data_IF_784409194019
#
_entry.id   IF_784409194019
#
_cell.length_a   1.000
_cell.length_b   1.000
_cell.length_c   1.000
_cell.angle_alpha   90.00
_cell.angle_beta   90.00
_cell.angle_gamma   90.00
#
_symmetry.space_group_name_H-M   'P 1'
#
loop_
_entity.id
_entity.type
_entity.pdbx_description
1 polymer ?
#
# COMPACT_ATOMS: atom_id res chain seq x y z
N UNK A 1 4.71 2.65 14.37
CA UNK A 1 3.80 1.53 14.22
C UNK A 1 2.73 1.44 13.30
N UNK A 2 1.92 0.47 13.02
CA UNK A 2 0.66 0.73 12.15
C UNK A 2 -0.58 1.56 12.61
N UNK A 3 -0.08 2.05 13.38
CA UNK A 3 -1.58 3.00 14.44
C UNK A 3 -1.25 4.45 14.36
N UNK A 4 -0.75 4.87 13.43
CA UNK A 4 -0.34 6.66 13.12
C UNK A 4 -1.42 7.10 13.93
N UNK A 5 -1.45 8.57 14.57
CA UNK A 5 -2.07 9.40 15.27
C UNK A 5 -1.60 11.05 14.45
N UNK A 6 -0.55 11.08 13.88
CA UNK A 6 -0.04 11.86 13.31
C UNK A 6 0.94 12.03 11.96
N UNK A 7 0.31 11.75 10.74
CA UNK A 7 0.72 11.58 9.59
C UNK A 7 2.17 12.45 9.01
N UNK A 8 2.07 13.67 9.21
CA UNK A 8 3.28 14.84 9.12
C UNK A 8 4.32 14.32 10.08
N UNK A 9 4.13 13.77 11.38
CA UNK A 9 5.21 13.86 12.63
C UNK A 9 5.97 12.37 12.38
N UNK A 10 7.57 12.65 12.47
CA UNK A 10 7.97 11.65 12.81
C UNK A 10 8.34 12.06 14.41
N UNK A 11 8.20 10.90 15.06
CA UNK A 11 8.75 9.99 16.42
C UNK A 11 9.69 10.15 17.26
N UNK A 12 9.46 11.31 17.84
CA UNK A 12 10.25 11.75 19.12
C UNK A 12 11.28 11.27 19.18
N UNK A 13 11.39 9.90 20.58
CA UNK A 13 12.06 8.77 20.45
C UNK A 13 12.90 8.73 19.43
N UNK A 14 12.78 8.73 18.28
CA UNK A 14 13.73 8.40 17.26
C UNK A 14 14.14 9.50 16.85
N UNK A 15 14.70 10.92 17.62
CA UNK A 15 15.10 11.82 17.11
C UNK A 15 14.34 12.71 16.54
N UNK A 16 13.15 12.69 16.33
CA UNK A 16 12.64 13.69 15.37
C UNK A 16 12.95 13.61 13.88
N UNK A 17 12.45 14.89 12.97
CA UNK A 17 12.90 15.55 11.77
C UNK A 17 13.51 15.58 11.46
N UNK A 18 15.38 16.40 11.83
CA UNK A 18 16.36 16.08 11.98
C UNK A 18 17.01 15.16 11.87
N UNK A 19 17.24 13.88 12.68
CA UNK A 19 17.45 12.41 12.78
C UNK A 19 16.84 11.71 11.48
N UNK A 20 16.02 11.98 11.11
CA UNK A 20 15.99 11.48 10.33
C UNK A 20 16.16 11.74 8.56
N UNK A 21 16.16 13.14 8.64
CA UNK A 21 16.89 13.55 7.27
C UNK A 21 18.25 13.24 7.06
N UNK A 22 19.03 13.62 8.43
CA UNK A 22 20.28 12.89 8.68
C UNK A 22 20.02 11.07 8.32
N UNK A 23 19.60 10.31 8.77
CA UNK A 23 19.06 8.88 8.27
C UNK A 23 19.14 8.90 7.03
N UNK A 24 18.31 9.33 6.17
CA UNK A 24 18.64 9.46 4.94
C UNK A 24 19.52 9.68 3.85
N UNK A 25 20.15 10.67 4.22
CA UNK A 25 21.78 11.43 3.96
C UNK A 25 22.87 10.12 3.93
N UNK A 26 22.92 9.87 4.97
CA UNK A 26 23.56 9.17 5.84
C UNK A 26 23.61 7.22 4.69
N UNK A 27 22.32 7.31 4.09
CA UNK A 27 22.19 6.05 3.52
C UNK A 27 22.28 6.14 2.08
N UNK A 28 21.85 7.29 1.96
CA UNK A 28 22.62 7.97 0.08
C UNK A 28 23.95 8.55 0.06
N UNK A 29 24.79 8.60 0.84
CA UNK A 29 25.98 8.42 0.73
C UNK A 29 26.89 7.20 0.58
N UNK A 30 25.93 6.12 1.16
CA UNK A 30 26.70 4.59 1.21
C UNK A 30 25.76 4.40 -0.23
N UNK A 31 25.24 4.75 -1.00
CA UNK A 31 24.45 4.40 -2.44
C UNK A 31 23.21 3.28 -2.27
N UNK A 32 22.81 3.86 -0.67
CA UNK A 32 21.20 3.05 -0.10
C UNK A 32 20.18 4.32 -0.34
N UNK A 33 19.21 3.68 -1.29
CA UNK A 33 17.92 4.23 -1.63
C UNK A 33 17.18 4.12 -0.17
N UNK A 34 15.98 4.65 0.07
CA UNK A 34 15.23 4.81 1.45
C UNK A 34 13.39 4.42 0.64
N UNK A 35 12.94 3.81 1.34
CA UNK A 35 11.64 3.10 1.29
C UNK A 35 11.36 3.59 2.52
N UNK A 36 10.37 4.56 2.86
CA UNK A 36 9.71 4.90 3.91
C UNK A 36 7.88 4.30 3.76
N UNK A 37 7.53 3.63 4.99
CA UNK A 37 6.63 2.98 5.09
C UNK A 37 5.52 3.89 5.77
N UNK A 38 4.17 4.13 4.84
CA UNK A 38 3.08 4.68 5.53
C UNK A 38 1.89 4.22 5.75
N UNK A 39 1.10 4.25 6.43
CA UNK A 39 -0.53 3.97 6.79
C UNK A 39 -1.39 5.31 6.36
N UNK A 40 -1.93 5.60 5.41
CA UNK A 40 -2.69 6.17 4.77
C UNK A 40 -4.21 5.63 5.20
N UNK A 41 -4.78 4.24 5.44
CA UNK A 41 -5.98 3.36 5.02
C UNK A 41 -6.65 3.52 6.44
N UNK A 42 -5.86 3.99 7.68
CA UNK A 42 -6.92 3.85 8.93
C UNK A 42 -5.43 5.18 9.84
N UNK A 43 -6.70 5.43 11.03
CA UNK A 43 -5.01 6.45 11.79
C UNK A 43 -5.81 5.58 13.66
N UNK A 44 -4.85 5.46 14.59
CA UNK A 44 -4.64 4.81 15.53
C UNK A 44 -5.94 5.37 16.55
N UNK A 45 -6.03 4.99 17.51
CA UNK A 45 -7.43 5.29 18.39
C UNK A 45 -6.84 6.64 19.58
N UNK A 46 -5.03 6.20 19.74
CA UNK A 46 -4.57 6.93 20.74
C UNK A 46 -4.12 8.03 20.15
N UNK A 47 -4.49 9.31 20.60
CA UNK A 47 -3.49 10.77 20.21
C UNK A 47 -4.42 11.36 19.32
N UNK A 48 -4.94 10.49 18.63
CA UNK A 48 -5.92 11.07 17.31
C UNK A 48 -7.36 11.78 17.37
N UNK A 49 -6.85 13.02 17.05
CA UNK A 49 -8.45 13.93 17.30
C UNK A 49 -8.50 15.13 16.30
N UNK A 50 -8.15 14.51 14.82
CA UNK A 50 -8.65 14.89 13.59
C UNK A 50 -10.17 14.63 13.30
N UNK A 51 -11.13 13.51 13.80
CA UNK A 51 -12.61 14.37 13.69
C UNK A 51 -13.28 15.76 14.57
N UNK A 52 -12.27 16.17 15.80
CA UNK A 52 -12.69 17.60 16.11
C UNK A 52 -12.31 18.86 15.11
N UNK A 53 -11.48 18.62 13.96
CA UNK A 53 -11.26 19.54 12.85
C UNK A 53 -11.41 19.69 11.86
N UNK A 54 -12.11 18.86 11.48
CA UNK A 54 -12.71 18.31 9.92
C UNK A 54 -13.19 16.39 9.95
N UNK A 55 -13.51 16.53 8.77
CA UNK A 55 -14.71 15.81 8.12
C UNK A 55 -13.17 14.50 7.50
N UNK A 56 -12.42 14.38 8.09
CA UNK A 56 -11.70 13.35 8.90
C UNK A 56 -11.88 11.64 7.93
N UNK A 57 -13.38 11.51 8.65
CA UNK A 57 -13.81 10.23 8.97
C UNK A 57 -14.93 10.11 8.54
N UNK A 58 -15.62 9.10 7.71
CA UNK A 58 -16.65 8.55 7.15
C UNK A 58 -17.35 7.69 7.77
N UNK A 59 -18.59 7.26 7.94
CA UNK A 59 -19.49 6.43 8.13
C UNK A 59 -20.06 5.85 6.69
N UNK A 60 -19.76 6.14 5.91
CA UNK A 60 -20.20 5.82 4.57
C UNK A 60 -19.78 3.90 4.46
N UNK A 61 -18.33 4.54 4.76
CA UNK A 61 -17.36 3.25 4.48
C UNK A 61 -16.58 2.54 6.27
N UNK A 62 -16.45 1.44 6.14
CA UNK A 62 -15.79 0.99 7.35
C UNK A 62 -14.82 0.03 6.96
N UNK A 63 -13.66 0.06 8.02
CA UNK A 63 -12.75 -0.58 7.55
C UNK A 63 -12.25 -1.87 9.04
N UNK A 64 -11.94 -2.50 9.18
CA UNK A 64 -11.49 -3.71 10.13
C UNK A 64 -10.56 -2.62 11.34
N UNK A 65 -10.77 -1.54 11.17
CA UNK A 65 -9.94 -0.76 12.09
C UNK A 65 -10.80 0.65 12.55
N UNK A 66 -12.26 0.25 11.82
CA UNK A 66 -13.21 1.63 12.65
C UNK A 66 -13.72 2.16 10.61
N UNK A 67 -13.95 3.56 11.50
CA UNK A 67 -14.54 4.33 10.29
C UNK A 67 -13.22 4.51 9.20
N UNK A 68 -13.58 4.57 7.90
CA UNK A 68 -12.75 5.01 6.72
C UNK A 68 -12.42 6.07 7.09
N UNK A 69 -10.97 6.23 6.39
CA UNK A 69 -10.87 8.08 6.20
C UNK A 69 -11.90 8.34 4.75
N UNK A 70 -11.65 9.55 4.92
CA UNK A 70 -12.97 10.60 4.26
C UNK A 70 -12.49 10.64 2.94
N UNK A 71 -12.25 9.96 1.76
CA UNK A 71 -12.11 9.59 0.60
C UNK A 71 -13.18 10.44 -0.61
N UNK A 72 -14.16 10.04 -0.36
CA UNK A 72 -15.35 10.57 -1.53
C UNK A 72 -16.58 11.19 -0.94
N UNK A 73 -16.92 11.26 0.61
CA UNK A 73 -17.88 11.66 1.03
C UNK A 73 -17.92 13.40 1.17
N UNK A 74 -18.45 14.39 1.41
CA UNK A 74 -18.65 15.78 1.48
C UNK A 74 -17.89 16.12 2.47
N UNK A 75 -16.70 17.10 1.93
CA UNK A 75 -15.64 17.38 2.65
C UNK A 75 -14.27 17.10 1.99
N UNK A 76 -14.43 15.59 1.61
CA UNK A 76 -12.96 14.82 1.17
C UNK A 76 -11.86 15.59 0.80
N UNK A 77 -12.61 16.59 -0.42
CA UNK A 77 -11.17 17.32 -0.96
C UNK A 77 -10.25 17.63 -0.17
N UNK A 78 -9.98 18.28 0.97
CA UNK A 78 -9.80 18.65 2.13
C UNK A 78 -8.99 17.29 2.36
N UNK A 79 -8.83 16.18 2.96
CA UNK A 79 -8.34 14.88 3.33
C UNK A 79 -7.80 14.37 2.52
N UNK A 80 -8.30 14.64 0.73
CA UNK A 80 -7.22 14.62 -0.31
C UNK A 80 -6.11 14.90 -0.36
N UNK A 81 -6.15 16.17 -0.27
CA UNK A 81 -5.24 17.17 0.01
C UNK A 81 -4.22 17.27 1.00
N UNK A 82 -4.29 16.70 2.14
CA UNK A 82 -3.72 16.61 3.23
C UNK A 82 -3.22 15.01 3.01
N UNK A 83 -3.96 14.15 2.40
CA UNK A 83 -2.82 12.98 2.41
C UNK A 83 -1.71 13.03 1.16
N UNK A 84 -2.09 13.94 -0.15
CA UNK A 84 -1.61 14.26 -1.34
C UNK A 84 -0.44 14.54 -0.69
N UNK A 85 -0.46 15.92 0.23
CA UNK A 85 0.61 17.02 0.81
C UNK A 85 1.75 16.20 2.03
N UNK A 86 0.96 15.27 2.54
CA UNK A 86 1.79 14.35 3.03
C UNK A 86 2.57 13.54 2.44
N UNK A 87 2.42 12.89 1.35
CA UNK A 87 3.32 12.33 0.27
C UNK A 87 4.41 12.88 -0.19
N UNK A 88 3.82 13.94 -0.62
CA UNK A 88 4.83 15.26 -1.00
C UNK A 88 5.76 15.45 -0.31
N UNK A 89 5.44 15.60 0.70
CA UNK A 89 6.22 16.01 2.18
C UNK A 89 7.52 14.95 1.96
N UNK A 90 7.53 13.83 2.13
CA UNK A 90 8.41 12.59 2.56
C UNK A 90 9.84 12.58 1.38
N UNK A 91 8.93 12.94 0.07
CA UNK A 91 9.56 13.13 -1.19
C UNK A 91 10.78 14.98 -1.29
N UNK A 92 10.06 16.08 -0.85
CA UNK A 92 10.17 16.95 -1.22
C UNK A 92 11.55 17.47 0.10
N UNK A 93 11.20 17.02 1.52
CA UNK A 93 11.53 17.90 2.57
C UNK A 93 12.62 16.57 3.14
N UNK A 94 12.40 15.32 2.85
CA UNK A 94 13.52 14.23 3.62
C UNK A 94 13.83 13.70 2.32
N UNK A 95 13.75 13.78 1.22
CA UNK A 95 15.01 13.21 0.23
C UNK A 95 14.15 11.63 -0.08
N UNK A 96 12.97 10.92 0.68
CA UNK A 96 13.02 9.66 0.52
C UNK A 96 12.95 9.11 -0.34
N UNK A 97 13.36 8.15 -1.06
CA UNK A 97 12.86 7.72 -2.79
C UNK A 97 11.87 6.86 -3.25
N UNK A 98 11.27 6.26 -1.80
CA UNK A 98 9.99 5.50 -2.42
C UNK A 98 9.39 5.74 -1.39
N UNK A 99 7.82 5.48 -1.52
CA UNK A 99 7.12 4.87 -0.45
C UNK A 99 6.35 3.65 -0.84
N UNK A 100 6.18 2.57 0.42
CA UNK A 100 5.75 2.17 0.91
C UNK A 100 4.12 2.27 1.33
N UNK A 101 3.10 2.07 0.99
CA UNK A 101 1.69 2.45 1.12
C UNK A 101 0.84 1.08 1.70
N UNK A 102 0.46 1.16 3.13
CA UNK A 102 0.16 0.07 4.01
C UNK A 102 -1.44 -0.21 3.48
N UNK A 103 -1.73 -1.75 3.34
CA UNK A 103 -2.83 -2.50 3.33
C UNK A 103 -4.18 -1.04 2.26
N UNK A 104 -3.76 -0.62 0.86
CA UNK A 104 -3.90 0.04 0.22
C UNK A 104 -5.44 -0.27 -0.23
N UNK A 105 -5.78 -1.82 -0.21
CA UNK A 105 -7.42 -1.81 -0.38
C UNK A 105 -7.91 -1.61 0.48
N UNK A 106 -7.79 -1.58 1.52
CA UNK A 106 -8.66 -0.77 2.83
C UNK A 106 -8.88 0.91 2.61
N UNK A 107 -8.45 1.61 1.50
CA UNK A 107 -8.79 2.95 0.76
C UNK A 107 -10.00 2.91 0.20
N UNK A 108 -11.61 2.86 1.31
CA UNK A 108 -12.36 2.71 0.67
C UNK A 108 -12.76 4.67 -0.36
N UNK A 109 -12.47 4.24 -1.69
CA UNK A 109 -12.82 5.24 -2.64
C UNK A 109 -13.95 5.29 -3.63
N UNK A 110 -15.01 5.43 -3.68
CA UNK A 110 -15.55 4.96 -4.98
C UNK A 110 -15.89 6.55 -6.08
N UNK A 111 -15.07 7.50 -5.76
CA UNK A 111 -14.72 8.95 -6.51
C UNK A 111 -14.18 8.58 -7.86
N UNK A 112 -14.42 9.14 -9.49
CA UNK A 112 -14.29 8.98 -10.38
C UNK A 112 -12.06 8.71 -10.38
N UNK A 113 -11.95 9.34 -9.68
CA UNK A 113 -10.12 9.60 -9.91
C UNK A 113 -10.06 9.12 -8.66
N UNK A 114 -9.41 7.94 -8.57
CA UNK A 114 -9.31 7.50 -6.93
C UNK A 114 -7.87 8.04 -6.69
N UNK A 115 -7.95 8.38 -4.97
CA UNK A 115 -6.84 8.53 -4.42
C UNK A 115 -5.99 8.08 -4.35
N UNK A 116 -5.45 6.85 -4.58
CA UNK A 116 -4.05 6.18 -5.50
C UNK A 116 -3.75 6.83 -6.94
N UNK A 117 -4.46 7.03 -7.61
CA UNK A 117 -4.55 8.03 -8.40
C UNK A 117 -3.82 8.65 -8.95
N UNK A 118 -4.69 10.00 -7.79
CA UNK A 118 -4.15 11.68 -7.83
C UNK A 118 -2.65 11.26 -6.86
N UNK A 119 -2.63 10.91 -6.23
CA UNK A 119 -1.52 10.20 -5.30
C UNK A 119 -0.17 10.02 -6.70
N UNK A 120 -0.38 9.20 -7.74
CA UNK A 120 0.59 8.87 -8.34
C UNK A 120 1.42 9.78 -9.35
N UNK A 121 -0.25 10.79 -9.48
CA UNK A 121 0.11 11.75 -10.78
C UNK A 121 0.70 13.03 -9.77
N UNK A 122 -0.07 13.32 -8.82
CA UNK A 122 0.91 14.07 -7.99
C UNK A 122 2.42 14.23 -7.75
N UNK A 123 3.04 12.54 -7.54
CA UNK A 123 4.34 11.90 -7.43
C UNK A 123 5.50 12.29 -8.66
N UNK A 124 4.25 11.96 -9.84
CA UNK A 124 4.83 11.85 -11.31
C UNK A 124 5.46 13.35 -11.68
N UNK A 125 4.44 14.27 -11.22
CA UNK A 125 4.65 15.92 -11.40
C UNK A 125 6.24 16.69 -10.80
N UNK A 126 5.95 15.80 -9.11
CA UNK A 126 7.52 16.25 -8.45
C UNK A 126 8.30 15.63 -8.64
N UNK A 127 8.57 14.49 -9.10
CA UNK A 127 9.55 13.79 -9.69
C UNK A 127 10.16 14.54 -10.60
N UNK A 128 9.37 15.42 -11.57
CA UNK A 128 9.86 16.10 -12.98
C UNK A 128 10.45 17.24 -12.38
N UNK A 129 9.81 17.87 -11.24
CA UNK A 129 10.38 19.03 -10.95
C UNK A 129 11.74 18.84 -10.19
N UNK A 130 11.54 17.58 -9.63
CA UNK A 130 13.33 17.59 -8.40
C UNK A 130 14.15 16.67 -9.59
N UNK A 131 13.87 16.50 -11.14
CA UNK A 131 14.81 15.61 -11.62
C UNK A 131 15.45 14.33 -11.26
N UNK A 132 14.35 13.56 -10.46
CA UNK A 132 14.82 12.20 -9.88
C UNK A 132 13.63 11.59 -9.66
N UNK A 133 13.72 10.11 -9.90
CA UNK A 133 12.44 9.25 -10.31
C UNK A 133 12.13 9.44 -8.78
N UNK A 134 11.02 8.90 -8.06
CA UNK A 134 9.89 8.63 -6.51
C UNK A 134 9.22 7.96 -7.44
N UNK A 135 9.25 7.11 -6.41
CA UNK A 135 8.34 5.62 -6.29
C UNK A 135 7.45 5.33 -5.65
N UNK A 136 6.01 5.08 -6.03
CA UNK A 136 4.77 4.21 -4.82
C UNK A 136 4.79 3.03 -5.23
N UNK A 137 4.49 2.08 -3.98
CA UNK A 137 4.71 1.12 -3.57
C UNK A 137 3.56 0.41 -3.38
N UNK A 138 2.23 -0.03 -3.51
CA UNK A 138 1.30 -0.51 -3.19
C UNK A 138 1.41 -1.76 -2.31
N UNK A 139 0.89 -2.07 -1.16
CA UNK A 139 0.71 -3.27 -0.34
C UNK A 139 -0.59 -3.57 -0.17
N UNK A 140 -1.38 -4.94 -0.99
CA UNK A 140 -2.23 -4.91 -1.82
C UNK A 140 -2.54 -6.97 -1.73
N UNK A 141 -3.81 -7.07 -0.87
CA UNK A 141 -4.02 -8.39 -1.38
C UNK A 141 -5.23 -8.69 -2.31
N UNK A 142 -5.65 -7.96 -3.18
CA UNK A 142 -6.53 -7.93 -4.41
C UNK A 142 -6.25 -8.60 -5.40
N UNK A 143 -4.87 -8.88 -5.40
CA UNK A 143 -4.41 -9.37 -6.57
C UNK A 143 -5.10 -9.14 -8.25
N UNK A 144 -4.82 -7.35 -8.23
CA UNK A 144 -5.41 -6.46 -9.36
C UNK A 144 -4.46 -6.06 -9.48
N UNK A 145 -4.28 -6.06 -10.88
CA UNK A 145 -3.12 -5.53 -12.12
C UNK A 145 -3.37 -3.64 -12.22
N UNK A 146 -4.44 -3.14 -12.05
CA UNK A 146 -4.90 -2.13 -12.10
C UNK A 146 -4.29 -1.23 -10.99
N UNK A 147 -3.47 -2.05 -9.69
CA UNK A 147 -2.76 -1.29 -9.03
C UNK A 147 -1.33 -0.40 -9.85
N UNK A 148 -0.91 -1.11 -10.69
CA UNK A 148 0.37 -0.89 -11.79
C UNK A 148 0.02 -0.49 -12.85
N UNK A 149 -1.20 -0.33 -13.54
CA UNK A 149 -1.45 0.48 -14.69
C UNK A 149 -1.62 1.91 -14.41
N UNK A 150 -0.70 2.37 -15.98
CA UNK A 150 -1.19 3.72 -16.00
C UNK A 150 -2.40 4.86 -15.57
N UNK A 151 -2.29 5.48 -14.52
CA UNK A 151 -3.45 6.36 -15.00
C UNK A 151 -4.44 6.68 -15.94
N UNK A 152 -3.80 7.09 -17.04
CA UNK A 152 -3.92 6.86 -18.15
C UNK A 152 -5.32 6.40 -18.79
N UNK A 153 -5.11 4.81 -18.09
CA UNK A 153 -5.82 4.00 -18.50
C UNK A 153 -6.29 3.50 -17.53
N UNK A 154 -6.69 4.23 -16.61
CA UNK A 154 -8.00 3.78 -15.49
C UNK A 154 -7.53 3.19 -14.54
N UNK A 155 -5.88 3.07 -14.43
CA UNK A 155 -5.32 2.38 -13.26
C UNK A 155 -4.71 3.33 -12.20
N UNK A 156 -4.16 2.57 -11.12
CA UNK A 156 -3.79 3.44 -10.44
C UNK A 156 -2.20 3.85 -10.38
N UNK A 157 -1.71 3.63 -11.05
CA UNK A 157 -0.07 4.21 -11.56
C UNK A 157 0.69 3.88 -10.70
N UNK A 158 0.78 3.26 -9.99
CA UNK A 158 1.55 2.47 -8.96
C UNK A 158 2.61 2.29 -9.13
N UNK A 159 4.33 2.09 -8.55
CA UNK A 159 5.74 1.77 -9.43
C UNK A 159 5.52 0.23 -9.44
N UNK A 160 5.24 -0.19 -8.36
CA UNK A 160 4.99 -1.68 -7.86
C UNK A 160 4.02 -2.26 -7.04
N UNK A 161 3.88 -3.24 -6.87
CA UNK A 161 2.83 -3.84 -5.59
C UNK A 161 3.69 -4.85 -4.69
N UNK A 162 3.73 -4.78 -3.22
CA UNK A 162 3.83 -6.20 -2.73
C UNK A 162 2.77 -6.92 -2.97
N UNK A 163 2.29 -7.53 -3.44
CA UNK A 163 1.09 -8.70 -3.27
C UNK A 163 1.46 -9.90 -2.22
N UNK A 164 0.63 -9.87 -1.54
CA UNK A 164 0.50 -10.79 -0.17
C UNK A 164 0.85 -12.24 -0.46
N UNK A 165 0.47 -12.55 -1.66
CA UNK A 165 0.47 -14.04 -2.91
C UNK A 165 2.33 -14.50 -3.09
N UNK A 166 2.89 -13.01 -2.95
CA UNK A 166 4.55 -13.54 -3.11
C UNK A 166 5.45 -14.11 -1.99
N UNK A 167 4.85 -13.01 -0.54
CA UNK A 167 5.28 -13.59 0.58
C UNK A 167 5.01 -14.61 1.28
N UNK A 168 3.21 -14.93 0.99
CA UNK A 168 2.65 -16.15 1.72
C UNK A 168 3.63 -17.67 0.89
N UNK A 169 3.39 -17.85 -0.42
CA UNK A 169 3.68 -18.42 -1.59
C UNK A 169 5.51 -19.19 -0.76
N UNK A 170 6.02 -17.62 -0.72
CA UNK A 170 7.83 -18.31 -0.07
C UNK A 170 7.54 -18.70 1.57
N UNK A 171 6.58 -18.00 2.53
CA UNK A 171 6.56 -18.24 3.83
C UNK A 171 6.21 -19.92 3.42
N UNK A 172 5.25 -20.63 3.23
CA UNK A 172 5.25 -22.26 2.90
C UNK A 172 6.23 -23.09 2.30
N UNK A 173 7.22 -22.50 1.47
CA UNK A 173 8.03 -22.90 0.96
C UNK A 173 9.22 -23.46 1.71
N UNK A 174 9.16 -22.55 2.87
CA UNK A 174 10.09 -22.15 3.70
C UNK A 174 9.69 -22.98 4.99
N UNK A 175 8.32 -22.59 5.57
CA UNK A 175 8.16 -23.34 6.99
C UNK A 175 7.34 -24.97 6.82
N UNK A 176 6.77 -25.03 5.62
CA UNK A 176 6.04 -26.10 5.69
C UNK A 176 4.36 -25.87 6.40
N UNK A 177 4.03 -24.65 6.15
CA UNK A 177 2.36 -24.20 6.81
C UNK A 177 1.99 -24.63 5.88
N UNK A 178 0.38 -25.22 6.23
CA UNK A 178 -0.69 -25.63 5.16
C UNK A 178 -1.85 -25.38 5.35
N UNK A 179 -1.93 -24.89 6.71
CA UNK A 179 -3.45 -23.99 7.53
C UNK A 179 -4.14 -22.92 7.36
N UNK A 180 -5.39 -22.89 7.39
CA UNK A 180 -5.92 -21.67 7.30
C UNK A 180 -5.48 -20.74 5.82
N UNK A 181 -5.42 -19.89 5.44
CA UNK A 181 -5.56 -18.90 4.19
C UNK A 181 -3.65 -19.48 3.54
N UNK A 182 -3.05 -20.16 4.71
CA UNK A 182 -2.16 -20.85 3.87
C UNK A 182 -2.28 -22.20 2.88
N UNK A 183 -3.60 -22.38 3.14
CA UNK A 183 -3.97 -24.29 2.20
C UNK A 183 -3.70 -24.25 0.75
N UNK A 184 -4.13 -23.20 0.06
CA UNK A 184 -3.76 -22.65 -1.09
C UNK A 184 -2.81 -22.66 -1.85
N UNK A 185 -1.69 -22.06 -0.72
CA UNK A 185 0.10 -21.63 -1.27
C UNK A 185 0.93 -23.31 -1.07
N UNK A 186 -0.09 -24.25 -0.19
CA UNK A 186 0.37 -25.57 -0.09
C UNK A 186 0.18 -26.65 -1.21
N UNK A 187 -0.20 -25.89 -2.48
CA UNK A 187 -0.64 -26.95 -3.71
C UNK A 187 -2.16 -27.87 -3.61
N UNK A 188 -2.73 -27.31 -2.09
CA UNK A 188 -4.37 -27.80 -2.19
C UNK A 188 -5.55 -26.93 -2.62
N UNK A 189 -5.37 -26.26 -3.99
CA UNK A 189 -5.86 -25.37 -4.50
C UNK A 189 -6.92 -26.44 -5.45
N UNK A 190 -8.13 -25.84 -5.96
CA UNK A 190 -8.91 -26.62 -7.13
C UNK A 190 -8.21 -27.00 -8.68
N UNK A 191 -7.20 -25.96 -9.00
CA UNK A 191 -6.17 -26.02 -9.72
C UNK A 191 -5.22 -26.71 -9.35
N UNK A 192 -5.56 -28.12 -9.91
CA UNK A 192 -3.91 -28.82 -9.44
C UNK A 192 -2.70 -28.36 -9.41
N UNK A 193 -1.88 -27.73 -8.62
CA UNK A 193 -0.53 -26.91 -9.02
C UNK A 193 0.41 -27.90 -7.99
N UNK A 194 1.20 -28.80 -8.69
CA UNK A 194 1.90 -30.31 -8.15
C UNK A 194 2.70 -29.45 -6.74
N UNK A 195 2.09 -28.99 -6.05
CA UNK A 195 2.84 -28.34 -4.86
C UNK A 195 3.36 -27.07 -4.81
N UNK A 196 4.02 -26.44 -3.42
CA UNK A 196 4.40 -25.59 -2.61
C UNK A 196 5.31 -24.81 -3.89
N UNK A 197 6.29 -25.43 -4.62
CA UNK A 197 7.22 -24.96 -5.78
C UNK A 197 6.41 -24.53 -6.84
N UNK A 198 5.40 -25.60 -7.02
CA UNK A 198 5.11 -24.76 -8.37
C UNK A 198 3.86 -23.64 -8.01
N UNK A 199 3.57 -23.80 -7.03
CA UNK A 199 2.50 -22.20 -6.77
C UNK A 199 3.49 -20.98 -6.39
N UNK A 200 4.87 -21.42 -5.98
CA UNK A 200 5.95 -19.75 -6.16
C UNK A 200 6.39 -19.90 -7.31
N UNK A 201 6.92 -21.08 -8.10
CA UNK A 201 6.96 -20.45 -9.49
C UNK A 201 5.56 -19.69 -10.30
N UNK A 202 4.45 -20.03 -10.20
CA UNK A 202 3.23 -19.13 -10.53
C UNK A 202 3.65 -17.57 -10.51
N UNK A 203 3.63 -17.77 -9.06
CA UNK A 203 3.64 -16.07 -8.34
C UNK A 203 4.75 -15.33 -8.65
N UNK A 204 5.84 -16.25 -9.22
CA UNK A 204 7.25 -15.20 -9.59
C UNK A 204 7.07 -14.96 -10.81
N UNK A 205 6.14 -15.99 -11.71
CA UNK A 205 5.98 -15.50 -13.10
C UNK A 205 4.67 -14.86 -13.51
N UNK A 206 4.06 -14.82 -12.84
CA UNK A 206 2.48 -14.16 -12.91
C UNK A 206 1.83 -13.35 -12.38
N UNK A 207 2.79 -13.19 -10.83
CA UNK A 207 2.49 -11.81 -9.75
C UNK A 207 1.36 -12.40 -8.78
N UNK A 208 0.55 -13.28 -8.90
CA UNK A 208 -0.59 -13.82 -7.88
C UNK A 208 -0.40 -15.24 -7.82
N UNK A 209 -0.90 -16.27 -7.18
CA UNK A 209 -1.71 -17.15 -7.45
C UNK A 209 -2.96 -17.21 -7.61
N UNK A 210 -4.08 -16.28 -6.96
CA UNK A 210 -5.58 -16.34 -7.51
C UNK A 210 -5.34 -15.12 -8.39
N UNK A 211 -5.62 -15.94 -9.69
CA UNK A 211 -5.33 -14.60 -10.55
C UNK A 211 -6.66 -15.60 -11.80
N UNK A 212 -8.38 -14.56 -10.82
CA UNK A 212 -9.16 -15.10 -11.03
C UNK A 212 -9.81 -16.82 -10.77
N UNK A 213 -8.80 -16.91 -9.96
CA UNK A 213 -9.52 -18.57 -8.97
C UNK A 213 -10.10 -18.40 -7.78
N UNK A 214 -10.14 -19.81 -7.73
CA UNK A 214 -11.05 -19.69 -6.24
C UNK A 214 -10.23 -19.87 -4.70
N UNK A 215 -10.33 -19.05 -3.75
CA UNK A 215 -9.51 -18.64 -2.51
C UNK A 215 -10.30 -19.68 -1.38
N UNK A 216 -9.68 -20.65 -1.18
CA UNK A 216 -10.34 -21.38 -0.12
C UNK A 216 -10.77 -20.74 1.36
N UNK A 217 -9.86 -20.08 1.29
CA UNK A 217 -9.83 -19.19 2.74
C UNK A 217 -10.81 -18.10 2.37
N UNK A 218 -11.20 -17.85 1.21
CA UNK A 218 -12.09 -16.32 1.63
C UNK A 218 -13.55 -16.78 0.77
N UNK A 219 -13.45 -18.32 0.39
CA UNK A 219 -14.83 -18.72 -0.29
C UNK A 219 -15.50 -18.19 -1.01
N UNK A 220 -14.58 -17.37 -2.28
CA UNK A 220 -14.43 -16.89 -3.14
C UNK A 220 -13.88 -17.01 -4.59
N UNK A 221 -13.97 -16.62 -5.68
CA UNK A 221 -13.09 -16.38 -6.75
C UNK A 221 -12.56 -14.69 -6.35
N UNK A 222 -11.32 -15.04 -6.37
CA UNK A 222 -10.30 -13.64 -6.45
C UNK A 222 -9.32 -13.59 -7.25
N UNK A 223 -8.77 -12.11 -6.88
CA UNK A 223 -7.76 -11.81 -8.38
C UNK A 223 -8.51 -11.73 -9.25
N UNK A 224 -7.34 -11.03 -10.62
CA UNK A 224 -7.52 -10.98 -11.90
C UNK A 224 -7.05 -11.21 -12.51
N UNK A 225 -7.18 -12.22 -13.71
CA UNK A 225 -6.72 -12.69 -14.59
C UNK A 225 -5.73 -11.63 -15.23
N UNK A 226 -4.20 -12.03 -15.35
CA UNK A 226 -3.16 -11.24 -15.84
C UNK A 226 -2.78 -11.81 -17.60
#
# INVERSE_FOLDING_TARGET
GYNPSHLFAIESSYGGPLAFARFVREAHARGIAVILDVVHNHLGPSGNYLSRFGPYFTDTHHTPWGSAVNLDAPGSDGVRSFLVDQVLRWFRDFHVDALRLDAVHELADDSPHHLLAELSDATATLATELGRPLDLIAESDLNDVTMVEPTALGGRGMTAQWADDVHHALHVVLSGDSQGYYADFAGGGEREEAGPLAVLAKVFTRGFLHDDSFSSFRGALWGRAV
#
